data_IF_355739690019
#
_entry.id   IF_355739690019
#
_cell.length_a   1.000
_cell.length_b   1.000
_cell.length_c   1.000
_cell.angle_alpha   90.00
_cell.angle_beta   90.00
_cell.angle_gamma   90.00
#
_symmetry.space_group_name_H-M   'P 1'
#
loop_
_entity.id
_entity.type
_entity.pdbx_description
1 polymer ?
#
# COMPACT_ATOMS: atom_id res chain seq x y z
N UNK A 1 -20.83 2.99 66.73
CA UNK A 1 -21.37 3.07 65.14
C UNK A 1 -20.03 3.84 63.97
N UNK A 2 -18.98 3.18 64.16
CA UNK A 2 -18.45 3.41 63.10
C UNK A 2 -18.54 3.55 61.53
N UNK A 3 -18.29 4.34 61.19
CA UNK A 3 -18.48 4.56 59.73
C UNK A 3 -17.08 4.21 58.52
N UNK A 4 -16.90 2.77 58.05
CA UNK A 4 -15.95 2.58 57.64
C UNK A 4 -15.46 3.37 56.15
N UNK A 5 -14.28 3.26 56.28
CA UNK A 5 -13.63 4.56 54.96
C UNK A 5 -14.03 3.94 54.15
N UNK A 6 -14.30 2.54 53.61
CA UNK A 6 -14.36 1.85 52.53
C UNK A 6 -16.36 2.64 51.86
N UNK A 7 -16.84 3.48 52.96
CA UNK A 7 -18.25 3.81 52.47
C UNK A 7 -18.14 5.32 51.80
N UNK A 8 -17.13 6.11 51.77
CA UNK A 8 -17.07 7.12 51.33
C UNK A 8 -16.36 6.99 49.87
N UNK A 9 -16.15 6.04 49.38
CA UNK A 9 -15.26 6.31 47.66
C UNK A 9 -16.08 5.91 46.69
N UNK A 10 -17.63 5.81 46.78
CA UNK A 10 -18.44 5.15 46.07
C UNK A 10 -19.52 6.19 45.50
N UNK A 11 -19.43 7.96 45.58
CA UNK A 11 -20.44 8.24 45.25
C UNK A 11 -19.16 9.50 44.03
N UNK A 12 -19.71 9.28 43.16
CA UNK A 12 -19.80 10.33 41.68
C UNK A 12 -18.11 10.76 41.18
N UNK A 13 -17.99 9.83 40.41
CA UNK A 13 -17.23 10.00 39.09
C UNK A 13 -18.47 9.25 37.99
N UNK A 14 -19.02 9.94 36.98
CA UNK A 14 -20.03 9.12 35.85
C UNK A 14 -18.71 8.19 35.52
N UNK A 15 -19.55 7.46 34.94
CA UNK A 15 -18.29 6.48 34.04
C UNK A 15 -17.62 6.67 33.67
N UNK A 16 -16.44 6.63 33.03
CA UNK A 16 -15.80 7.35 31.83
C UNK A 16 -16.48 6.01 30.79
N UNK A 17 -17.20 6.89 29.56
CA UNK A 17 -17.53 6.14 28.53
C UNK A 17 -16.53 5.68 27.98
N UNK A 18 -15.97 4.78 27.86
CA UNK A 18 -14.46 4.11 27.33
C UNK A 18 -15.52 4.64 26.03
N UNK A 19 -15.50 5.58 24.67
CA UNK A 19 -15.67 5.45 23.43
C UNK A 19 -14.90 4.28 22.83
N UNK A 20 -15.08 3.01 22.87
CA UNK A 20 -14.37 1.96 21.94
C UNK A 20 -14.86 3.37 20.83
N UNK A 21 -13.20 3.77 20.21
CA UNK A 21 -13.44 4.06 19.15
C UNK A 21 -13.51 2.55 18.29
N UNK A 22 -14.42 2.13 17.94
CA UNK A 22 -14.80 1.08 16.35
C UNK A 22 -14.54 2.25 15.27
N UNK A 23 -13.07 2.71 15.23
CA UNK A 23 -12.83 2.60 13.50
C UNK A 23 -13.43 1.61 13.03
N UNK A 24 -14.13 1.41 12.44
CA UNK A 24 -14.61 0.46 11.41
C UNK A 24 -13.90 1.16 10.35
N UNK A 25 -12.97 0.61 10.07
CA UNK A 25 -12.17 0.76 8.97
C UNK A 25 -13.11 0.64 7.78
N UNK A 26 -13.30 2.01 6.63
CA UNK A 26 -14.15 1.61 5.49
C UNK A 26 -14.34 0.36 4.90
N UNK A 27 -12.94 0.14 4.87
CA UNK A 27 -12.66 -1.09 4.38
C UNK A 27 -11.86 -2.67 4.82
N UNK A 28 -11.91 -2.32 5.91
CA UNK A 28 -12.27 -3.46 6.88
C UNK A 28 -10.39 -4.11 7.44
N UNK A 29 -10.89 -5.41 7.45
CA UNK A 29 -9.76 -5.94 7.97
C UNK A 29 -8.66 -6.78 6.79
N UNK A 30 -8.23 -6.69 6.52
CA UNK A 30 -6.53 -7.55 5.75
C UNK A 30 -6.80 -9.10 6.25
N UNK A 31 -7.30 -9.61 5.33
CA UNK A 31 -7.45 -11.63 5.31
C UNK A 31 -6.09 -12.36 5.54
N UNK A 32 -5.41 -11.59 5.46
CA UNK A 32 -3.65 -12.24 5.28
C UNK A 32 -2.68 -11.89 6.78
N UNK A 33 -3.16 -10.67 7.42
CA UNK A 33 -2.22 -10.51 8.43
C UNK A 33 -3.15 -9.81 9.51
N UNK A 34 -5.04 -9.80 9.41
CA UNK A 34 -5.72 -9.06 10.41
C UNK A 34 -5.43 -7.35 10.74
N UNK A 35 -4.99 -6.69 10.19
CA UNK A 35 -5.01 -5.82 10.37
C UNK A 35 -5.66 -4.81 9.38
N UNK A 36 -6.10 -3.47 9.72
CA UNK A 36 -6.83 -2.48 8.65
C UNK A 36 -6.36 -2.54 7.37
N UNK A 37 -7.61 -2.70 6.46
CA UNK A 37 -6.89 -2.32 5.03
C UNK A 37 -7.35 -0.62 4.92
N UNK A 38 -6.59 0.29 3.84
CA UNK A 38 -5.94 1.31 3.71
C UNK A 38 -6.80 1.82 2.45
N UNK A 39 -7.56 0.61 1.76
CA UNK A 39 -8.44 1.11 0.59
C UNK A 39 -8.79 -0.35 0.23
N UNK A 40 -10.07 -0.48 -0.60
CA UNK A 40 -10.34 -1.38 -0.91
C UNK A 40 -9.27 -2.37 -1.86
N UNK A 41 -9.45 -3.35 -1.33
CA UNK A 41 -8.52 -4.76 -1.63
C UNK A 41 -7.27 -4.74 -1.13
N UNK A 42 -7.18 -3.89 -0.67
CA UNK A 42 -4.98 -3.40 -0.51
C UNK A 42 -4.48 -3.38 0.94
N UNK A 43 -3.60 -4.20 1.34
CA UNK A 43 -3.34 -4.00 2.79
C UNK A 43 -1.89 -3.56 2.58
N UNK A 44 -1.37 -2.22 3.36
CA UNK A 44 -0.25 -1.68 2.72
C UNK A 44 1.02 -2.60 3.34
N UNK A 45 0.79 -3.30 4.41
CA UNK A 45 1.18 -3.76 5.30
C UNK A 45 2.19 -5.35 4.10
N UNK A 46 1.05 -6.00 4.04
CA UNK A 46 1.26 -7.37 3.17
C UNK A 46 1.47 -7.13 1.77
N UNK A 47 0.93 -5.55 0.95
CA UNK A 47 1.75 -5.42 -0.63
C UNK A 47 3.16 -4.78 -0.04
N UNK A 48 3.46 -4.06 0.49
CA UNK A 48 5.12 -3.61 0.96
C UNK A 48 6.18 -4.90 1.01
N UNK A 49 5.09 -6.00 1.96
CA UNK A 49 6.10 -7.36 2.08
C UNK A 49 6.42 -7.45 0.60
N UNK A 50 5.23 -8.26 -0.09
CA UNK A 50 5.28 -8.56 -1.59
C UNK A 50 5.74 -8.42 -2.49
N UNK A 51 5.94 -6.93 -2.49
CA UNK A 51 7.34 -5.52 -3.04
C UNK A 51 8.71 -6.09 -3.10
N UNK A 52 9.42 -6.01 -1.73
CA UNK A 52 10.25 -6.74 -1.06
C UNK A 52 10.82 -7.84 -1.44
N UNK A 53 10.00 -8.24 -1.36
CA UNK A 53 10.46 -10.13 -2.07
C UNK A 53 10.47 -10.19 -3.21
N UNK A 54 9.90 -9.01 -4.35
CA UNK A 54 10.22 -9.55 -5.48
C UNK A 54 11.49 -8.21 -6.28
N UNK A 55 11.59 -7.55 -5.55
CA UNK A 55 12.90 -6.26 -5.60
C UNK A 55 13.99 -7.14 -6.36
N UNK A 56 14.60 -8.47 -5.75
CA UNK A 56 15.82 -9.34 -6.66
C UNK A 56 15.08 -9.73 -7.90
N UNK A 57 14.20 -9.60 -8.70
CA UNK A 57 13.45 -10.38 -9.72
C UNK A 57 13.58 -9.38 -10.52
N UNK A 58 13.77 -8.06 -10.95
CA UNK A 58 13.73 -7.13 -11.91
C UNK A 58 14.88 -5.96 -11.33
N UNK A 59 15.44 -5.85 -12.70
CA UNK A 59 16.26 -4.38 -12.67
C UNK A 59 16.23 -3.81 -14.13
N UNK A 60 16.32 -2.62 -13.80
CA UNK A 60 16.29 -1.59 -15.37
C UNK A 60 17.44 -1.12 -15.84
N UNK A 61 19.09 -2.23 -15.00
CA UNK A 61 19.72 -1.65 -15.19
C UNK A 61 20.59 0.08 -14.83
N UNK A 62 19.42 0.76 -14.30
CA UNK A 62 19.54 1.69 -13.73
C UNK A 62 18.82 1.75 -12.64
N UNK A 63 20.03 2.17 -11.99
CA UNK A 63 19.84 2.12 -10.01
C UNK A 63 18.70 3.15 -9.85
N UNK A 64 18.86 4.63 -10.13
CA UNK A 64 18.10 5.55 -9.86
C UNK A 64 16.32 5.75 -10.44
N UNK A 65 16.65 4.68 -11.50
CA UNK A 65 14.90 4.28 -11.81
C UNK A 65 14.35 3.11 -10.82
N UNK A 66 15.19 2.09 -10.34
CA UNK A 66 14.83 0.85 -9.79
C UNK A 66 14.73 1.88 -8.57
N UNK A 67 15.55 2.49 -7.67
CA UNK A 67 15.18 3.34 -6.29
C UNK A 67 13.94 3.56 -6.55
N UNK A 68 13.35 4.64 -7.81
CA UNK A 68 12.25 5.76 -7.99
C UNK A 68 11.33 4.94 -7.81
N UNK A 69 10.86 3.78 -8.49
CA UNK A 69 10.02 2.79 -8.51
C UNK A 69 9.77 2.03 -7.79
N UNK A 70 11.14 1.46 -6.71
CA UNK A 70 10.70 0.69 -5.40
C UNK A 70 9.93 1.64 -4.12
N UNK A 71 10.64 2.94 -4.18
CA UNK A 71 9.59 4.13 -3.54
C UNK A 71 8.42 4.36 -3.78
N UNK A 72 7.98 4.25 -5.04
CA UNK A 72 6.70 4.31 -4.97
C UNK A 72 6.22 2.79 -4.66
N UNK A 73 6.14 2.30 -4.90
CA UNK A 73 5.82 0.87 -4.83
C UNK A 73 5.33 0.64 -2.70
N UNK A 74 6.72 1.00 -2.10
CA UNK A 74 6.61 1.22 -0.93
C UNK A 74 5.79 2.20 0.14
N UNK A 75 5.65 2.97 -0.90
CA UNK A 75 4.38 4.44 -0.19
C UNK A 75 2.92 4.37 -1.10
N UNK A 76 2.70 3.25 -2.04
CA UNK A 76 1.34 3.51 -2.22
C UNK A 76 0.34 3.00 -0.86
N UNK A 77 -0.43 3.81 -1.85
CA UNK A 77 -2.13 3.93 -0.46
C UNK A 77 -3.12 2.85 -1.51
N UNK A 78 -3.21 2.12 -2.23
CA UNK A 78 -4.06 1.20 -3.29
C UNK A 78 -3.16 0.82 -4.31
N UNK A 79 -3.76 -0.10 -4.67
CA UNK A 79 -3.49 -0.79 -6.15
C UNK A 79 -3.23 -0.25 -7.55
N UNK A 80 -3.45 0.83 -7.20
CA UNK A 80 -3.43 2.06 -8.52
C UNK A 80 -2.29 3.27 -8.26
N UNK A 81 -1.43 3.06 -7.01
CA UNK A 81 -0.91 4.49 -6.50
C UNK A 81 0.74 3.94 -6.85
N UNK A 82 1.33 3.14 -7.69
CA UNK A 82 2.63 2.65 -7.59
C UNK A 82 3.32 2.29 -9.02
N UNK A 83 4.07 1.99 -9.38
CA UNK A 83 4.70 2.26 -11.38
C UNK A 83 4.80 1.07 -10.78
N UNK A 84 4.80 -0.32 -11.87
CA UNK A 84 5.43 -1.34 -12.05
C UNK A 84 7.02 -1.04 -13.12
N UNK A 85 7.59 -2.20 -13.16
CA UNK A 85 8.59 -2.34 -13.60
C UNK A 85 8.25 -3.65 -15.21
N UNK A 86 8.34 -2.78 -16.10
CA UNK A 86 7.64 -4.44 -17.41
C UNK A 86 9.22 -4.43 -17.66
N UNK A 87 9.66 -5.98 -18.24
CA UNK A 87 10.62 -6.22 -18.96
C UNK A 87 10.42 -5.80 -20.56
N UNK A 88 11.39 -5.24 -21.25
CA UNK A 88 11.12 -5.14 -22.83
C UNK A 88 10.29 -6.27 -23.44
N UNK A 89 11.22 -7.70 -23.00
CA UNK A 89 10.71 -8.88 -23.26
C UNK A 89 9.41 -9.40 -23.28
N UNK A 90 9.00 -9.11 -22.59
CA UNK A 90 7.22 -8.72 -22.18
C UNK A 90 6.22 -8.27 -23.60
N UNK A 91 7.25 -7.07 -24.11
CA UNK A 91 6.07 -6.83 -25.15
C UNK A 91 6.45 -7.84 -27.10
N UNK A 92 5.04 -7.58 -26.97
CA UNK A 92 5.11 -8.48 -28.65
C UNK A 92 4.43 -7.80 -29.69
N UNK A 93 5.09 -7.44 -30.77
CA UNK A 93 4.62 -6.52 -32.24
C UNK A 93 4.91 -5.34 -31.66
N UNK A 94 6.23 -5.05 -31.13
CA UNK A 94 6.82 -3.72 -31.69
C UNK A 94 6.82 -2.95 -32.58
N UNK A 95 6.51 -1.94 -32.98
CA UNK A 95 5.76 -1.27 -33.66
C UNK A 95 6.50 0.23 -33.82
N UNK A 96 7.04 1.05 -34.47
CA UNK A 96 7.48 2.30 -34.55
C UNK A 96 6.27 2.76 -35.10
N UNK A 97 5.76 4.01 -34.28
CA UNK A 97 4.65 4.74 -34.15
C UNK A 97 5.00 6.36 -35.66
N UNK A 98 6.21 6.17 -35.83
CA UNK A 98 6.82 7.33 -36.77
C UNK A 98 6.56 8.78 -35.68
N UNK A 99 6.09 8.80 -34.72
CA UNK A 99 5.71 10.22 -33.98
C UNK A 99 7.24 9.94 -33.06
N UNK A 100 7.78 11.07 -32.35
CA UNK A 100 9.00 11.33 -32.00
C UNK A 100 9.02 12.88 -31.71
N UNK A 101 10.20 13.15 -30.65
CA UNK A 101 10.39 14.35 -30.41
C UNK A 101 12.01 14.84 -31.11
N UNK A 102 12.67 15.16 -30.84
CA UNK A 102 14.13 15.67 -31.11
C UNK A 102 15.16 15.13 -30.55
N UNK A 103 14.65 14.15 -29.61
CA UNK A 103 15.47 13.39 -28.81
C UNK A 103 14.91 11.87 -28.29
N UNK A 104 13.59 11.27 -28.70
CA UNK A 104 12.97 10.45 -28.17
C UNK A 104 12.17 9.98 -29.59
N UNK A 105 12.22 8.64 -29.86
CA UNK A 105 11.16 7.93 -30.63
C UNK A 105 10.02 7.22 -29.93
N UNK A 106 8.81 7.29 -30.56
CA UNK A 106 7.57 6.40 -30.02
C UNK A 106 7.26 5.06 -30.51
N UNK A 107 7.24 3.89 -29.94
CA UNK A 107 6.69 2.74 -29.91
C UNK A 107 6.02 2.51 -29.81
N UNK A 108 4.80 1.59 -30.04
CA UNK A 108 3.57 0.95 -29.91
C UNK A 108 3.70 -0.72 -29.43
N UNK A 109 3.08 -1.27 -28.47
CA UNK A 109 3.29 -2.90 -28.32
C UNK A 109 2.31 -3.51 -27.81
N UNK A 110 2.24 -4.97 -28.06
CA UNK A 110 0.88 -5.31 -26.87
C UNK A 110 2.10 -5.84 -26.15
N UNK A 111 1.22 -5.76 -24.80
CA UNK A 111 2.14 -6.46 -23.72
C UNK A 111 1.43 -7.79 -23.20
N UNK A 112 2.12 -8.59 -23.48
CA UNK A 112 1.91 -10.09 -22.62
C UNK A 112 1.55 -10.05 -21.85
N UNK A 113 0.69 -10.67 -21.04
CA UNK A 113 0.59 -11.24 -19.05
C UNK A 113 1.42 -12.64 -19.50
#
# INVERSE_FOLDING_TARGET
MSLDLHDVLDLTLPPLIEFENESNSVFGQCLDCGKERISDGWCKGCEANAFKENFGNWSSENTNIDDFIRSTQLNATGSVDYLEYIDFEQFDLVENTNKGGAFSTIYSAVWME
#
